data_IF_336003248144
#
_entry.id   IF_336003248144
#
_cell.length_a   1.000
_cell.length_b   1.000
_cell.length_c   1.000
_cell.angle_alpha   90.00
_cell.angle_beta   90.00
_cell.angle_gamma   90.00
#
_symmetry.space_group_name_H-M   'P 1'
#
loop_
_entity.id
_entity.type
_entity.pdbx_description
1 polymer ?
#
# COMPACT_ATOMS: atom_id res chain seq x y z
N UNK A 1 -20.26 6.33 -0.17
CA UNK A 1 -19.55 7.87 0.59
C UNK A 1 -18.23 8.11 0.99
N UNK A 2 -18.06 7.33 1.90
CA UNK A 2 -16.52 7.24 2.97
C UNK A 2 -15.62 6.87 1.57
N UNK A 3 -15.62 6.26 0.97
CA UNK A 3 -14.54 6.06 0.05
C UNK A 3 -14.25 6.71 -0.94
N UNK A 4 -15.35 7.69 -1.45
CA UNK A 4 -15.08 8.67 -2.69
C UNK A 4 -14.64 9.89 -1.43
N UNK A 5 -14.71 10.44 -0.47
CA UNK A 5 -13.86 11.28 0.67
C UNK A 5 -13.11 11.08 0.70
N UNK A 6 -12.28 10.01 0.64
CA UNK A 6 -10.34 9.55 0.63
C UNK A 6 -10.64 10.48 -0.32
N UNK A 7 -10.56 9.67 -1.16
CA UNK A 7 -9.63 9.49 -2.55
C UNK A 7 -9.83 11.32 -3.16
N UNK A 8 -10.87 12.00 -2.92
CA UNK A 8 -10.83 13.33 -3.12
C UNK A 8 -9.78 13.81 -2.08
N UNK A 9 -9.76 13.75 -0.93
CA UNK A 9 -9.25 14.26 -0.23
C UNK A 9 -7.36 13.80 -0.67
N UNK A 10 -7.53 12.93 -1.15
CA UNK A 10 -5.36 12.49 -1.69
C UNK A 10 -5.69 13.50 -3.11
N UNK A 11 -6.67 14.01 -3.63
CA UNK A 11 -6.79 14.68 -4.96
C UNK A 11 -6.29 15.84 -4.73
N UNK A 12 -6.89 16.39 -3.42
CA UNK A 12 -6.79 17.80 -3.13
C UNK A 12 -5.60 18.26 -2.25
N UNK A 13 -4.80 17.26 -1.74
CA UNK A 13 -3.95 17.41 -1.20
C UNK A 13 -2.94 17.33 -2.26
N UNK A 14 -2.46 16.59 -3.49
CA UNK A 14 -1.81 17.20 -5.02
C UNK A 14 -1.94 17.86 -5.57
N UNK A 15 -2.94 19.20 -5.02
CA UNK A 15 -3.15 20.68 -5.56
C UNK A 15 -2.09 21.71 -5.09
N UNK A 16 -1.88 21.85 -3.44
CA UNK A 16 -0.61 21.97 -2.87
C UNK A 16 0.49 21.96 -2.72
N UNK A 17 1.28 21.49 -4.13
CA UNK A 17 2.67 21.42 -4.31
C UNK A 17 3.32 22.43 -5.35
N UNK A 18 2.55 23.65 -5.63
CA UNK A 18 3.52 24.04 -6.40
C UNK A 18 3.50 25.79 -5.65
N UNK A 19 4.04 25.55 -4.21
CA UNK A 19 5.30 26.15 -3.33
C UNK A 19 6.13 26.13 -3.56
N UNK A 20 7.30 27.04 -4.38
CA UNK A 20 8.83 27.04 -4.72
C UNK A 20 9.30 27.02 -2.87
N UNK A 21 10.24 25.72 -2.66
CA UNK A 21 11.12 25.84 -1.65
C UNK A 21 12.54 26.38 -1.57
N UNK A 22 12.35 27.39 -0.80
CA UNK A 22 13.66 27.97 -1.02
C UNK A 22 14.77 27.05 -0.31
N UNK A 23 15.98 27.12 -0.83
CA UNK A 23 16.99 26.05 -0.38
C UNK A 23 18.04 27.06 0.36
N UNK A 24 18.16 27.18 1.78
CA UNK A 24 19.36 27.65 2.65
C UNK A 24 19.71 26.42 3.35
N UNK A 25 21.28 26.72 2.77
CA UNK A 25 21.98 25.37 3.24
C UNK A 25 22.81 25.69 4.15
N UNK A 26 22.73 25.15 5.60
CA UNK A 26 23.64 24.89 6.62
C UNK A 26 24.84 24.01 6.72
N UNK A 27 25.78 24.58 7.09
CA UNK A 27 27.45 23.56 6.99
C UNK A 27 27.52 22.65 8.45
N UNK A 28 28.54 21.76 7.79
CA UNK A 28 28.89 20.65 8.69
C UNK A 28 29.42 21.41 9.69
N UNK A 29 29.85 20.89 11.55
CA UNK A 29 30.50 21.08 12.28
C UNK A 29 31.00 19.74 12.84
N UNK A 30 32.30 20.04 13.05
CA UNK A 30 33.13 18.27 13.50
C UNK A 30 33.28 18.85 14.74
N UNK A 31 33.28 17.86 15.49
CA UNK A 31 34.20 17.65 16.67
C UNK A 31 34.89 16.50 16.88
N UNK A 32 36.26 16.34 17.38
CA UNK A 32 36.96 15.26 17.36
C UNK A 32 36.77 15.23 19.13
N UNK A 33 37.56 13.69 19.54
CA UNK A 33 38.36 13.55 20.81
C UNK A 33 38.22 12.09 20.56
N UNK A 34 39.30 11.60 21.66
CA UNK A 34 40.71 10.98 21.20
C UNK A 34 40.76 9.28 21.35
N UNK A 35 41.46 8.57 20.92
CA UNK A 35 41.50 7.13 20.76
C UNK A 35 42.17 6.52 22.53
N UNK A 36 41.63 5.67 22.77
CA UNK A 36 42.58 4.84 23.67
C UNK A 36 42.59 2.89 23.17
N UNK A 37 43.78 2.91 22.73
CA UNK A 37 44.20 1.33 22.68
C UNK A 37 45.18 0.94 24.21
N UNK A 38 44.97 -0.24 24.17
CA UNK A 38 45.23 -1.44 23.72
C UNK A 38 44.24 -2.59 25.11
N UNK A 39 44.27 -3.98 24.57
CA UNK A 39 44.73 -5.12 24.79
C UNK A 39 44.34 -6.03 24.29
N UNK A 40 45.34 -7.06 23.31
CA UNK A 40 44.84 -8.55 22.57
C UNK A 40 45.12 -9.65 23.54
N UNK A 41 44.31 -10.62 24.05
CA UNK A 41 44.42 -11.90 23.36
C UNK A 41 43.20 -12.55 23.34
N UNK A 42 42.95 -13.43 21.50
CA UNK A 42 43.57 -14.81 21.68
C UNK A 42 42.28 -15.36 21.81
N UNK A 43 41.97 -16.19 20.49
CA UNK A 43 40.81 -16.90 19.86
C UNK A 43 41.68 -18.16 20.46
N UNK A 44 41.23 -19.26 20.45
CA UNK A 44 40.46 -20.43 19.55
C UNK A 44 39.13 -20.76 19.67
N UNK A 45 37.87 -20.33 18.87
CA UNK A 45 37.88 -21.63 18.13
C UNK A 45 36.76 -22.53 18.71
N UNK A 46 35.93 -23.18 18.47
CA UNK A 46 34.88 -24.33 18.26
C UNK A 46 34.12 -25.20 19.36
N UNK A 47 32.57 -25.07 19.24
CA UNK A 47 31.94 -26.04 19.81
C UNK A 47 31.02 -25.31 21.05
N UNK A 48 29.82 -24.18 20.61
CA UNK A 48 28.56 -24.89 21.26
C UNK A 48 27.62 -25.13 20.73
N UNK A 49 27.75 -26.00 20.38
CA UNK A 49 26.24 -27.30 21.08
C UNK A 49 25.12 -26.43 21.31
N UNK A 50 24.35 -26.37 20.57
CA UNK A 50 23.53 -25.63 21.85
C UNK A 50 22.70 -27.18 22.28
N UNK A 51 23.05 -27.72 23.56
CA UNK A 51 22.21 -28.56 24.09
C UNK A 51 21.14 -27.57 25.21
N UNK A 52 20.41 -28.30 24.10
CA UNK A 52 18.84 -28.13 24.91
C UNK A 52 19.28 -28.23 26.87
N UNK A 53 18.96 -27.43 27.27
CA UNK A 53 18.98 -27.22 28.42
C UNK A 53 18.01 -27.49 29.84
N UNK A 54 18.08 -29.05 29.71
CA UNK A 54 16.79 -29.95 30.34
C UNK A 54 16.76 -29.20 32.18
N UNK A 55 16.63 -28.13 32.34
CA UNK A 55 16.01 -27.65 33.51
C UNK A 55 14.62 -28.66 34.03
N UNK A 56 15.05 -29.15 35.24
CA UNK A 56 13.77 -29.45 35.97
C UNK A 56 12.93 -28.98 36.19
N UNK A 57 12.95 -27.33 36.35
CA UNK A 57 11.97 -26.39 36.71
C UNK A 57 10.91 -26.68 35.69
N UNK A 58 11.38 -26.40 33.98
CA UNK A 58 10.86 -26.41 33.02
C UNK A 58 9.79 -27.42 33.13
N UNK A 59 10.37 -28.48 32.83
CA UNK A 59 8.94 -29.69 33.28
C UNK A 59 8.32 -30.02 34.27
N UNK A 60 8.52 -29.29 35.57
CA UNK A 60 7.80 -28.85 36.89
C UNK A 60 6.85 -27.67 36.04
N UNK A 61 7.08 -27.46 35.26
CA UNK A 61 6.20 -25.68 34.80
C UNK A 61 5.35 -26.45 33.71
N UNK A 62 5.84 -27.46 32.96
CA UNK A 62 4.71 -27.94 31.89
C UNK A 62 3.91 -28.82 32.79
N UNK A 63 4.18 -29.65 33.84
CA UNK A 63 3.33 -29.99 34.11
C UNK A 63 2.43 -29.40 35.23
N UNK A 64 2.31 -28.26 35.58
CA UNK A 64 1.58 -27.85 36.83
C UNK A 64 0.81 -27.14 35.21
N UNK A 65 1.22 -26.72 34.59
CA UNK A 65 0.30 -26.01 33.72
C UNK A 65 -0.62 -27.23 32.65
N UNK A 66 -0.48 -28.24 32.88
CA UNK A 66 -1.14 -29.10 32.23
C UNK A 66 -1.87 -29.76 33.85
N UNK A 67 -2.03 -29.38 34.83
CA UNK A 67 -3.22 -29.71 36.17
C UNK A 67 -4.12 -28.87 36.05
N UNK A 68 -4.15 -27.66 35.82
CA UNK A 68 -5.25 -25.93 35.83
C UNK A 68 -5.60 -25.81 34.33
N UNK A 69 -6.73 -26.63 33.79
CA UNK A 69 -7.14 -25.91 32.61
C UNK A 69 -8.20 -25.30 32.46
N UNK A 70 -7.89 -24.84 33.40
CA UNK A 70 -9.36 -23.51 33.95
C UNK A 70 -8.17 -22.14 33.22
N UNK A 71 -8.59 -21.74 32.07
CA UNK A 71 -8.38 -20.22 31.55
C UNK A 71 -7.32 -19.82 31.51
N UNK A 72 -6.07 -20.18 30.93
CA UNK A 72 -4.68 -19.61 31.02
C UNK A 72 -4.85 -18.60 30.26
N UNK A 73 -4.54 -17.47 30.35
CA UNK A 73 -4.93 -16.36 29.80
C UNK A 73 -4.04 -16.13 28.83
N UNK A 74 -3.67 -15.25 27.50
CA UNK A 74 -3.09 -15.31 26.32
C UNK A 74 -2.22 -14.56 26.60
N UNK A 75 -2.00 -13.57 27.94
CA UNK A 75 -0.72 -12.94 27.88
C UNK A 75 0.64 -14.62 28.82
N UNK A 76 -0.19 -15.09 29.31
CA UNK A 76 0.92 -16.22 29.76
C UNK A 76 0.97 -17.15 28.54
N UNK A 77 0.28 -17.62 27.74
CA UNK A 77 0.42 -18.22 26.60
C UNK A 77 1.76 -17.72 25.65
N UNK A 78 1.48 -16.36 25.48
CA UNK A 78 2.38 -15.46 25.13
C UNK A 78 3.54 -15.30 25.44
N UNK A 79 4.14 -14.91 26.97
CA UNK A 79 5.14 -15.55 27.87
C UNK A 79 6.04 -16.76 27.48
N UNK A 80 5.34 -17.58 27.41
CA UNK A 80 5.50 -19.23 27.44
C UNK A 80 6.73 -19.60 25.99
N UNK A 81 5.79 -18.86 24.89
CA UNK A 81 6.18 -18.90 23.55
C UNK A 81 7.19 -18.24 23.10
N UNK A 82 7.36 -16.98 23.63
CA UNK A 82 8.67 -16.01 24.34
C UNK A 82 9.67 -16.98 24.38
N UNK A 83 9.89 -17.42 25.89
CA UNK A 83 10.70 -18.61 26.77
C UNK A 83 10.92 -19.45 26.05
N UNK A 84 10.42 -20.20 25.15
CA UNK A 84 10.56 -21.56 24.22
C UNK A 84 11.14 -20.84 23.11
N UNK A 85 11.39 -19.96 22.72
CA UNK A 85 12.05 -19.14 21.11
C UNK A 85 11.24 -19.67 20.05
N UNK A 86 9.74 -19.74 20.62
CA UNK A 86 9.00 -20.15 19.23
C UNK A 86 8.93 -18.91 17.84
N UNK A 87 8.97 -19.23 16.92
CA UNK A 87 8.81 -18.52 15.37
C UNK A 87 7.43 -18.06 15.30
N UNK A 88 7.44 -16.92 14.42
CA UNK A 88 6.17 -16.28 14.08
C UNK A 88 4.93 -17.93 13.75
N UNK A 89 5.51 -18.26 12.87
CA UNK A 89 4.71 -19.57 12.18
C UNK A 89 4.47 -20.49 13.37
N UNK A 90 5.34 -20.93 14.37
CA UNK A 90 4.89 -21.92 15.35
C UNK A 90 4.09 -21.19 16.24
N UNK A 91 3.92 -19.83 16.67
CA UNK A 91 3.06 -19.41 17.07
C UNK A 91 1.74 -18.74 16.65
N UNK A 92 1.73 -19.26 15.50
CA UNK A 92 0.34 -19.04 14.74
C UNK A 92 -0.35 -20.15 14.68
N UNK A 93 0.70 -21.20 14.28
CA UNK A 93 -0.24 -22.82 14.70
C UNK A 93 -0.71 -23.05 16.00
N UNK A 94 0.34 -22.75 17.49
CA UNK A 94 -0.21 -22.87 18.55
C UNK A 94 -1.37 -22.18 18.93
N UNK A 95 -1.87 -21.04 18.24
CA UNK A 95 -2.69 -20.22 18.58
C UNK A 95 -4.21 -20.61 17.49
N UNK A 96 -3.94 -21.73 17.09
CA UNK A 96 -5.09 -22.68 15.69
C UNK A 96 -5.15 -21.37 14.64
N UNK A 97 -4.55 -20.27 14.48
CA UNK A 97 -4.53 -19.22 13.56
C UNK A 97 -5.07 -19.76 11.96
N UNK A 98 -3.75 -20.96 11.98
CA UNK A 98 -4.13 -21.70 10.23
C UNK A 98 -5.33 -22.29 10.37
N UNK A 99 -6.14 -22.51 11.17
CA UNK A 99 -8.00 -22.93 10.58
C UNK A 99 -8.64 -21.54 10.47
N UNK A 100 -8.22 -20.29 10.31
CA UNK A 100 -9.31 -19.23 10.62
C UNK A 100 -9.30 -18.98 9.26
N UNK A 101 -8.69 -19.54 7.79
CA UNK A 101 -9.48 -19.09 6.73
C UNK A 101 -8.98 -17.55 6.27
N UNK A 102 -10.12 -17.14 5.53
CA UNK A 102 -10.71 -15.88 5.24
C UNK A 102 -10.59 -15.05 6.37
N UNK A 103 -11.56 -15.67 7.38
CA UNK A 103 -11.76 -14.94 9.00
C UNK A 103 -10.85 -14.50 9.91
N UNK A 104 -9.56 -15.00 9.31
CA UNK A 104 -8.12 -14.59 10.51
C UNK A 104 -8.33 -13.77 10.89
N UNK A 105 -8.61 -11.97 10.62
CA UNK A 105 -8.82 -11.02 11.59
C UNK A 105 -9.62 -10.42 12.37
N UNK A 106 -10.76 -11.47 12.26
CA UNK A 106 -11.69 -11.47 13.24
C UNK A 106 -11.39 -12.69 14.48
N UNK A 107 -10.57 -13.71 14.80
CA UNK A 107 -10.37 -14.65 15.46
C UNK A 107 -10.31 -13.77 16.75
N UNK A 108 -10.46 -14.29 17.90
CA UNK A 108 -9.62 -13.60 19.16
C UNK A 108 -8.41 -13.76 19.40
N UNK A 109 -8.26 -14.97 19.12
CA UNK A 109 -6.91 -15.20 19.05
C UNK A 109 -5.53 -14.34 18.18
N UNK A 110 -6.25 -13.62 17.27
CA UNK A 110 -5.26 -13.12 16.35
C UNK A 110 -4.62 -11.95 16.84
N UNK A 111 -5.77 -11.06 18.05
CA UNK A 111 -5.11 -10.26 18.83
C UNK A 111 -3.71 -10.57 19.70
N UNK A 112 -3.87 -11.82 20.32
CA UNK A 112 -2.56 -12.60 20.81
C UNK A 112 -1.57 -13.12 20.28
N UNK A 113 -1.81 -13.17 18.42
CA UNK A 113 -0.84 -13.13 18.23
C UNK A 113 -0.07 -11.99 17.34
N UNK A 114 -0.31 -10.84 17.39
CA UNK A 114 0.12 -9.48 17.22
C UNK A 114 0.45 -9.05 18.31
N UNK A 115 0.52 -9.27 19.40
CA UNK A 115 1.26 -8.90 20.82
C UNK A 115 2.68 -9.57 20.89
N UNK A 116 2.25 -11.04 20.32
CA UNK A 116 3.40 -11.71 20.26
C UNK A 116 4.68 -11.54 18.94
N UNK A 117 3.99 -11.03 18.03
CA UNK A 117 5.06 -10.49 16.91
C UNK A 117 5.38 -9.07 17.30
N UNK A 118 4.41 -8.48 17.78
CA UNK A 118 5.03 -7.21 18.24
C UNK A 118 6.25 -7.20 18.87
N UNK A 119 6.32 -8.48 20.32
CA UNK A 119 7.15 -8.41 21.47
C UNK A 119 8.39 -9.16 21.01
N UNK A 120 8.25 -9.98 20.13
CA UNK A 120 9.79 -10.49 18.99
C UNK A 120 10.14 -9.82 17.87
N UNK A 121 9.99 -8.87 17.37
CA UNK A 121 9.78 -7.86 16.67
C UNK A 121 10.13 -6.57 17.16
N UNK A 122 11.04 -6.04 17.13
CA UNK A 122 11.22 -4.68 17.82
C UNK A 122 11.10 -3.70 16.76
N UNK A 123 11.89 -3.45 15.87
CA UNK A 123 12.20 -2.72 14.94
C UNK A 123 11.28 -2.36 13.78
N UNK A 124 10.61 -3.38 13.47
CA UNK A 124 9.45 -4.10 12.53
C UNK A 124 8.85 -4.97 12.14
N UNK A 125 7.75 -4.96 13.08
CA UNK A 125 6.72 -5.79 14.16
C UNK A 125 5.72 -6.03 12.72
N UNK A 126 5.06 -4.93 12.27
CA UNK A 126 4.31 -5.07 10.83
C UNK A 126 4.89 -5.91 9.79
N UNK A 127 6.00 -5.37 9.35
CA UNK A 127 6.74 -5.73 8.26
C UNK A 127 7.01 -7.60 8.66
N UNK A 128 7.40 -7.96 9.51
CA UNK A 128 6.94 -9.38 9.99
C UNK A 128 5.89 -9.66 9.77
N UNK A 129 5.03 -9.25 10.67
CA UNK A 129 3.10 -9.92 10.21
C UNK A 129 2.92 -10.14 8.76
N UNK A 130 3.11 -9.38 8.02
CA UNK A 130 2.82 -8.90 6.93
C UNK A 130 3.97 -9.97 6.14
N UNK A 131 4.66 -10.37 6.51
CA UNK A 131 5.87 -11.42 5.28
C UNK A 131 5.36 -13.10 6.11
N UNK A 132 5.12 -13.04 7.68
CA UNK A 132 4.60 -14.49 7.66
C UNK A 132 2.87 -14.42 7.08
N UNK A 133 2.23 -13.50 6.97
CA UNK A 133 0.69 -13.68 6.31
C UNK A 133 1.07 -14.07 4.87
N UNK A 134 1.90 -13.05 4.17
CA UNK A 134 1.72 -13.24 2.73
C UNK A 134 2.32 -14.58 2.53
N UNK A 135 3.13 -15.30 3.16
CA UNK A 135 3.65 -16.87 2.85
C UNK A 135 2.46 -17.66 3.15
N UNK A 136 1.35 -17.37 3.72
CA UNK A 136 0.24 -18.36 3.65
C UNK A 136 -0.80 -17.77 3.26
N UNK A 137 -1.27 -16.46 2.41
CA UNK A 137 -2.44 -16.58 1.49
C UNK A 137 -2.58 -15.57 0.61
N UNK A 138 -0.79 -15.63 0.02
CA UNK A 138 -0.11 -15.07 -1.18
C UNK A 138 -0.73 -13.37 -1.28
N UNK A 139 0.32 -12.79 -1.95
CA UNK A 139 -0.25 -11.16 -2.20
C UNK A 139 -1.60 -10.32 -2.42
N UNK A 140 -2.59 -11.17 -3.05
CA UNK A 140 -3.50 -10.95 -3.65
C UNK A 140 -4.52 -11.16 -2.40
N UNK A 141 -4.32 -12.49 -2.08
CA UNK A 141 -4.97 -13.40 -1.09
C UNK A 141 -4.92 -12.32 0.56
N UNK A 142 -3.92 -11.88 0.95
CA UNK A 142 -3.77 -11.32 2.14
C UNK A 142 -4.82 -9.96 1.46
N UNK A 143 -3.78 -9.00 0.28
CA UNK A 143 -4.56 -7.95 0.32
C UNK A 143 -5.94 -7.76 -0.01
N UNK A 144 -6.91 -8.66 -0.19
CA UNK A 144 -8.06 -9.08 -0.28
C UNK A 144 -8.92 -8.90 1.30
N UNK A 145 -8.21 -9.98 2.12
CA UNK A 145 -8.55 -9.80 3.57
C UNK A 145 -7.97 -8.63 4.25
N UNK A 146 -7.13 -7.97 3.96
CA UNK A 146 -6.97 -6.98 4.57
C UNK A 146 -7.60 -5.27 4.25
N UNK A 147 -8.26 -5.71 2.93
CA UNK A 147 -9.62 -4.51 2.22
C UNK A 147 -10.68 -5.34 3.10
N UNK A 148 -11.19 -6.23 3.34
CA UNK A 148 -12.15 -6.73 3.80
C UNK A 148 -12.59 -6.31 5.16
N UNK A 149 -11.03 -6.68 6.08
CA UNK A 149 -11.06 -6.42 6.76
C UNK A 149 -10.80 -4.72 7.48
N UNK A 150 -10.82 -3.69 6.86
CA UNK A 150 -11.07 -2.33 6.95
C UNK A 150 -12.29 -1.72 7.15
N UNK A 151 -13.08 -2.60 6.53
CA UNK A 151 -14.52 -2.62 6.33
C UNK A 151 -15.81 -2.58 7.42
N UNK A 152 -15.02 -3.22 8.50
CA UNK A 152 -15.36 -3.89 9.55
C UNK A 152 -14.73 -3.01 10.26
N UNK A 153 -15.97 -2.68 11.70
CA UNK A 153 -15.15 -1.50 12.62
C UNK A 153 -14.49 -1.99 13.68
N UNK A 154 -14.43 -3.51 14.15
CA UNK A 154 -13.30 -3.93 14.97
C UNK A 154 -12.00 -4.33 14.28
N UNK A 155 -12.09 -4.42 13.28
CA UNK A 155 -10.41 -4.89 12.86
C UNK A 155 -10.06 -4.09 11.80
N UNK A 156 -10.58 -3.12 11.64
CA UNK A 156 -10.20 -1.92 10.42
C UNK A 156 -8.91 -1.13 10.95
N UNK A 157 -8.92 -1.21 12.35
CA UNK A 157 -7.19 -0.24 12.90
C UNK A 157 -5.98 -1.56 12.69
N UNK A 158 -6.59 -2.30 12.60
CA UNK A 158 -5.14 -3.42 12.52
C UNK A 158 -4.54 -3.56 10.73
N UNK A 159 -6.08 -3.84 10.08
CA UNK A 159 -5.99 -4.35 9.00
C UNK A 159 -5.59 -2.47 7.87
N UNK A 160 -5.71 -1.42 7.87
CA UNK A 160 -5.39 -0.81 7.71
C UNK A 160 -3.47 -0.58 7.82
N UNK A 161 -3.34 -1.03 9.45
CA UNK A 161 -1.75 -1.03 9.49
C UNK A 161 -0.95 -2.08 8.74
N UNK A 162 -1.51 -3.06 8.82
CA UNK A 162 -0.99 -4.22 7.67
C UNK A 162 -1.50 -3.88 6.39
N UNK A 163 -2.19 -3.20 5.37
CA UNK A 163 -2.00 -2.93 4.33
C UNK A 163 -1.13 -2.19 3.97
N UNK A 164 -1.04 -1.43 4.72
CA UNK A 164 0.85 0.25 4.62
C UNK A 164 1.93 -1.00 4.66
N UNK A 165 1.89 -1.55 6.08
CA UNK A 165 3.28 -2.64 5.94
C UNK A 165 3.04 -3.56 4.73
N UNK A 166 1.95 -4.00 4.16
CA UNK A 166 1.69 -4.49 2.52
C UNK A 166 2.76 -4.15 1.64
N UNK A 167 2.56 -2.55 1.16
CA UNK A 167 2.42 -2.01 0.37
C UNK A 167 4.03 -1.58 0.56
N UNK A 168 4.31 -0.93 2.10
CA UNK A 168 5.88 -0.89 1.99
C UNK A 168 6.73 -2.55 1.80
N UNK A 169 6.62 -3.58 1.79
CA UNK A 169 6.98 -4.86 1.47
C UNK A 169 7.10 -4.82 -0.13
N UNK A 170 5.44 -4.66 -0.96
CA UNK A 170 5.87 -4.63 -2.28
C UNK A 170 6.99 -4.04 -2.55
N UNK A 171 6.72 -2.55 -2.27
CA UNK A 171 7.55 -1.45 -2.61
C UNK A 171 9.60 -1.95 -2.46
N UNK A 172 9.66 -2.79 -1.02
CA UNK A 172 11.16 -3.32 -0.89
C UNK A 172 11.68 -4.38 -2.06
N UNK A 173 10.42 -5.12 -2.04
CA UNK A 173 10.75 -5.70 -2.86
C UNK A 173 10.57 -5.90 -4.23
N UNK A 174 10.45 -4.47 -4.85
CA UNK A 174 10.52 -3.74 -6.33
C UNK A 174 9.45 -4.27 -7.62
N UNK A 175 8.27 -4.68 -6.56
CA UNK A 175 7.09 -5.38 -7.52
C UNK A 175 6.73 -4.26 -8.43
N UNK A 176 6.56 -4.81 -9.58
CA UNK A 176 5.81 -3.54 -11.07
C UNK A 176 4.92 -3.32 -10.80
N UNK A 177 4.65 -2.44 -11.35
CA UNK A 177 3.19 -1.61 -11.52
C UNK A 177 1.92 -2.96 -12.10
N UNK A 178 2.51 -3.36 -12.92
CA UNK A 178 1.45 -4.92 -13.64
C UNK A 178 1.56 -6.32 -12.27
N UNK A 179 2.42 -6.27 -11.45
CA UNK A 179 1.84 -6.72 -10.02
C UNK A 179 1.30 -6.25 -9.47
N UNK A 180 1.37 -5.04 -8.99
CA UNK A 180 0.31 -4.82 -8.18
C UNK A 180 -1.31 -4.04 -9.36
N UNK A 181 -1.21 -4.11 -10.23
CA UNK A 181 -2.24 -4.18 -10.52
C UNK A 181 -3.02 -5.44 -10.65
N UNK A 182 -2.41 -6.34 -10.95
CA UNK A 182 -2.83 -7.61 -10.48
C UNK A 182 -3.09 -7.95 -9.13
N UNK A 183 -2.73 -7.76 -8.57
CA UNK A 183 -2.53 -8.36 -7.10
C UNK A 183 -3.88 -7.22 -6.14
N UNK A 184 -4.20 -6.19 -6.76
CA UNK A 184 -5.31 -5.63 -6.19
C UNK A 184 -6.28 -5.81 -6.84
N UNK A 185 -6.40 -6.74 -8.74
CA UNK A 185 -7.50 -6.64 -9.50
C UNK A 185 -7.97 -5.62 -9.97
N UNK A 186 -7.08 -5.32 -10.31
CA UNK A 186 -7.33 -3.94 -11.13
C UNK A 186 -7.48 -3.99 -12.67
N UNK A 187 -6.90 -5.37 -13.20
CA UNK A 187 -7.35 -6.01 -14.29
C UNK A 187 -8.52 -6.59 -15.03
N UNK A 188 -9.64 -6.32 -14.38
CA UNK A 188 -11.02 -6.81 -14.70
C UNK A 188 -11.93 -5.95 -15.52
N UNK A 189 -11.11 -5.27 -16.28
CA UNK A 189 -11.61 -4.48 -17.50
C UNK A 189 -12.07 -2.58 -16.96
N UNK A 190 -11.65 -2.51 -18.19
CA UNK A 190 -11.71 -0.17 -18.06
C UNK A 190 -13.08 0.03 -17.31
N UNK A 191 -14.10 -0.63 -17.39
CA UNK A 191 -15.61 -0.25 -17.40
C UNK A 191 -15.74 -0.72 -15.94
N UNK A 192 -15.28 -1.39 -15.32
CA UNK A 192 -15.15 -1.54 -13.77
C UNK A 192 -14.02 -0.75 -13.13
N UNK A 193 -13.62 -0.29 -13.48
CA UNK A 193 -12.08 0.61 -13.08
C UNK A 193 -13.12 1.58 -11.87
N UNK A 194 -13.78 2.65 -12.18
CA UNK A 194 -14.29 3.45 -11.18
C UNK A 194 -14.50 2.83 -10.13
N UNK A 195 -15.85 1.72 -10.26
CA UNK A 195 -16.00 1.07 -8.92
C UNK A 195 -15.08 0.38 -8.40
N UNK A 196 -14.30 -0.28 -8.85
CA UNK A 196 -13.26 -1.11 -8.53
C UNK A 196 -12.42 -0.87 -7.01
N UNK A 197 -12.49 -1.21 -5.89
CA UNK A 197 -12.41 -0.39 -4.68
C UNK A 197 -10.57 -0.60 -4.84
N UNK A 198 -9.94 -1.66 -5.23
CA UNK A 198 -8.44 -1.73 -5.50
C UNK A 198 -7.92 0.05 -6.17
N UNK A 199 -8.69 0.30 -6.71
CA UNK A 199 -8.13 1.85 -7.38
C UNK A 199 -7.77 2.68 -5.84
N UNK A 200 -8.33 3.03 -5.18
CA UNK A 200 -7.94 3.77 -3.68
C UNK A 200 -6.80 2.72 -2.95
N UNK A 201 -6.74 1.74 -3.03
CA UNK A 201 -5.28 1.06 -2.61
C UNK A 201 -4.21 0.96 -3.90
N UNK A 202 -4.78 1.34 -4.71
CA UNK A 202 -3.44 1.91 -5.74
C UNK A 202 -2.99 3.04 -5.87
N UNK A 203 -3.79 4.16 -5.54
CA UNK A 203 -3.53 5.76 -5.02
C UNK A 203 -2.57 6.03 -3.56
N UNK A 204 -3.03 5.36 -2.61
CA UNK A 204 -2.25 4.71 -1.54
C UNK A 204 -0.92 4.34 -1.65
N UNK A 205 -0.55 3.30 -2.82
CA UNK A 205 0.63 2.76 -3.42
C UNK A 205 1.62 3.81 -4.31
N UNK A 206 0.88 4.28 -5.01
CA UNK A 206 1.26 5.55 -5.61
C UNK A 206 2.28 6.54 -4.61
N UNK A 207 0.95 7.03 -4.16
CA UNK A 207 1.99 7.64 -2.61
C UNK A 207 2.96 7.51 -1.99
N UNK A 208 2.75 6.07 -1.46
CA UNK A 208 4.23 5.86 -1.05
C UNK A 208 5.32 5.79 -1.73
N UNK A 209 4.83 5.27 -3.39
CA UNK A 209 6.52 4.73 -4.16
C UNK A 209 6.67 6.35 -4.74
N UNK A 210 5.99 7.23 -4.67
CA UNK A 210 6.44 8.65 -4.87
C UNK A 210 7.23 9.36 -3.77
N UNK A 211 7.04 9.00 -2.93
CA UNK A 211 7.86 9.51 -1.06
C UNK A 211 9.04 8.60 -1.10
N UNK A 212 9.50 8.29 -1.93
CA UNK A 212 10.77 7.45 -2.09
C UNK A 212 11.65 8.38 -2.57
N UNK A 213 11.23 9.60 -3.43
CA UNK A 213 11.78 10.16 -3.82
C UNK A 213 12.93 9.44 -4.54
N UNK A 214 12.67 9.46 -5.86
CA UNK A 214 13.64 7.94 -6.80
C UNK A 214 13.77 8.75 -8.13
N UNK A 215 13.30 10.20 -8.27
CA UNK A 215 13.05 10.75 -9.76
C UNK A 215 11.89 10.51 -10.59
N UNK A 216 11.17 9.22 -10.30
CA UNK A 216 10.59 8.37 -11.37
C UNK A 216 8.93 8.50 -10.71
N UNK A 217 8.73 9.59 -10.47
CA UNK A 217 6.84 9.74 -10.04
C UNK A 217 6.39 9.35 -10.63
N UNK A 218 4.75 9.30 -10.56
CA UNK A 218 3.81 8.33 -11.14
C UNK A 218 2.34 9.35 -10.72
N UNK A 219 1.29 8.87 -11.69
CA UNK A 219 0.32 9.43 -11.02
C UNK A 219 -1.00 7.96 -11.08
N UNK A 220 -2.05 8.07 -10.35
CA UNK A 220 -3.09 7.12 -10.70
C UNK A 220 -3.36 7.13 -12.61
N UNK A 221 -3.82 8.23 -12.73
CA UNK A 221 -4.05 8.04 -14.29
C UNK A 221 -3.36 7.92 -14.80
N UNK A 222 -2.60 7.94 -14.81
CA UNK A 222 -0.79 7.99 -16.18
C UNK A 222 -0.69 5.96 -15.86
N UNK A 223 -0.47 5.44 -14.90
CA UNK A 223 -0.68 3.70 -14.34
C UNK A 223 -1.99 3.53 -15.28
N UNK A 224 -2.97 4.01 -15.11
CA UNK A 224 -4.25 3.42 -15.19
C UNK A 224 -4.22 3.26 -17.62
N UNK A 225 -3.61 4.52 -17.59
CA UNK A 225 -3.71 5.01 -19.29
C UNK A 225 -2.31 4.09 -19.79
N UNK A 226 -1.29 3.68 -19.21
CA UNK A 226 -0.48 2.78 -18.95
C UNK A 226 -1.00 1.26 -19.54
N UNK A 227 -1.54 0.98 -18.71
CA UNK A 227 -1.98 -0.36 -18.56
C UNK A 227 -3.08 -0.31 -19.68
N UNK A 228 -4.54 0.14 -19.19
CA UNK A 228 -5.71 0.25 -20.00
C UNK A 228 -5.13 0.58 -21.61
N UNK A 229 -4.84 1.69 -21.80
CA UNK A 229 -4.43 2.63 -23.18
C UNK A 229 -5.20 3.99 -23.01
N UNK A 230 -4.49 4.67 -23.44
CA UNK A 230 -5.59 6.50 -23.24
C UNK A 230 -6.94 6.17 -23.75
N UNK A 231 -7.29 5.99 -25.27
CA UNK A 231 -8.62 6.03 -25.67
C UNK A 231 -9.50 5.71 -25.05
N UNK A 232 -9.01 4.26 -24.30
CA UNK A 232 -10.36 3.02 -23.43
C UNK A 232 -10.22 3.65 -22.26
N UNK A 233 -9.18 4.37 -21.73
CA UNK A 233 -9.36 4.94 -20.45
C UNK A 233 -10.57 6.77 -20.34
N UNK A 234 -9.90 7.21 -21.28
CA UNK A 234 -10.55 8.63 -21.68
C UNK A 234 -12.29 8.16 -22.08
N UNK A 235 -12.52 7.25 -22.79
CA UNK A 235 -14.03 7.24 -23.32
C UNK A 235 -14.90 6.82 -22.24
N UNK A 236 -14.31 5.87 -21.14
CA UNK A 236 -14.83 5.03 -20.19
C UNK A 236 -15.14 5.76 -18.65
N UNK A 237 -14.00 6.82 -18.44
CA UNK A 237 -14.25 8.21 -17.98
C UNK A 237 -15.46 9.03 -17.92
N UNK A 238 -15.29 8.90 -19.30
CA UNK A 238 -16.57 10.17 -20.07
C UNK A 238 -17.71 9.94 -20.06
N UNK A 239 -17.96 8.52 -20.23
CA UNK A 239 -19.12 7.59 -19.92
C UNK A 239 -19.97 7.65 -18.72
N UNK A 240 -18.52 7.22 -17.48
CA UNK A 240 -19.07 7.80 -16.28
C UNK A 240 -19.25 8.52 -15.61
N UNK A 241 -19.03 9.65 -16.31
CA UNK A 241 -19.55 11.29 -15.83
C UNK A 241 -20.82 11.31 -15.83
N UNK A 242 -21.52 10.50 -16.66
CA UNK A 242 -23.13 10.36 -16.98
C UNK A 242 -23.97 9.92 -16.31
N UNK A 243 -23.46 8.65 -15.06
CA UNK A 243 -23.42 8.01 -13.61
C UNK A 243 -23.53 8.64 -12.78
N UNK A 244 -24.66 8.99 -12.10
CA UNK A 244 -24.58 9.64 -10.58
C UNK A 244 -23.64 9.28 -9.64
N UNK A 245 -23.34 7.56 -9.53
CA UNK A 245 -22.64 7.39 -8.23
C UNK A 245 -21.02 7.47 -8.43
N UNK A 246 -20.51 7.39 -10.02
CA UNK A 246 -19.29 7.37 -10.70
C UNK A 246 -19.22 9.03 -10.75
N UNK A 247 -19.81 10.07 -11.08
CA UNK A 247 -19.69 11.48 -11.33
C UNK A 247 -18.76 11.76 -11.34
N UNK A 248 -18.50 12.03 -9.68
CA UNK A 248 -17.31 13.05 -9.27
C UNK A 248 -15.95 12.42 -9.14
N UNK A 249 -16.14 10.81 -9.16
CA UNK A 249 -14.52 10.15 -9.25
C UNK A 249 -14.20 10.46 -11.02
N UNK A 250 -15.17 10.21 -11.52
CA UNK A 250 -14.41 9.99 -13.21
C UNK A 250 -14.41 11.25 -13.50
N UNK A 251 -14.92 12.43 -12.94
CA UNK A 251 -14.81 13.72 -13.52
C UNK A 251 -13.35 14.70 -12.25
N UNK A 252 -12.65 13.82 -11.48
CA UNK A 252 -11.93 14.26 -10.82
C UNK A 252 -10.92 13.59 -11.63
N UNK A 253 -10.87 12.14 -11.99
CA UNK A 253 -9.57 11.71 -12.89
C UNK A 253 -9.94 11.66 -14.05
N UNK A 254 -10.86 12.38 -14.74
CA UNK A 254 -10.38 12.97 -16.12
C UNK A 254 -10.12 14.68 -16.21
N UNK A 255 -10.07 15.32 -14.89
CA UNK A 255 -9.40 16.47 -14.60
C UNK A 255 -7.92 16.06 -14.96
N UNK A 256 -7.45 15.03 -13.76
CA UNK A 256 -6.52 14.62 -13.33
C UNK A 256 -5.37 14.29 -15.24
N UNK A 257 -6.26 13.35 -15.72
CA UNK A 257 -5.86 12.87 -17.47
C UNK A 257 -5.44 13.82 -18.21
N UNK A 258 -6.39 15.66 -18.23
CA UNK A 258 -6.00 16.30 -18.75
C UNK A 258 -4.76 17.20 -18.43
N UNK A 259 -4.69 17.20 -16.94
CA UNK A 259 -3.68 18.15 -16.46
C UNK A 259 -2.58 17.29 -16.91
N UNK A 260 -2.20 15.97 -17.46
CA UNK A 260 -1.22 14.55 -17.29
C UNK A 260 -0.94 15.07 -19.01
N UNK A 261 -1.88 15.13 -19.47
CA UNK A 261 -1.95 15.60 -21.07
C UNK A 261 -1.01 16.80 -21.38
N UNK A 262 -1.53 18.18 -20.79
CA UNK A 262 -1.03 19.09 -20.80
C UNK A 262 0.39 19.60 -20.11
N UNK A 263 0.92 18.61 -18.98
CA UNK A 263 2.05 19.22 -18.46
C UNK A 263 3.35 17.72 -19.60
N UNK A 264 2.47 16.65 -20.56
CA UNK A 264 3.31 16.18 -21.11
C UNK A 264 3.43 17.10 -22.76
N UNK A 265 3.07 18.06 -22.48
CA UNK A 265 3.37 19.10 -23.39
C UNK A 265 1.80 18.67 -24.96
N UNK A 266 0.97 17.59 -24.74
CA UNK A 266 -0.12 17.29 -25.85
C UNK A 266 -0.74 18.41 -25.95
N UNK A 267 -1.25 18.58 -27.28
CA UNK A 267 -2.20 19.14 -28.48
C UNK A 267 -3.34 18.78 -28.24
N UNK A 268 -4.34 19.98 -28.62
CA UNK A 268 -5.82 19.32 -28.79
C UNK A 268 -6.09 18.06 -30.14
N UNK A 269 -5.18 19.03 -31.32
CA UNK A 269 -4.82 17.96 -32.36
C UNK A 269 -4.41 16.28 -32.24
N UNK A 270 -3.48 16.57 -31.15
CA UNK A 270 -2.89 14.81 -31.07
C UNK A 270 -4.54 13.83 -30.34
N UNK A 271 -4.84 15.10 -29.20
CA UNK A 271 -6.08 14.29 -28.26
C UNK A 271 -7.24 13.96 -29.34
N UNK A 272 -7.44 14.87 -30.31
CA UNK A 272 -8.59 14.46 -31.36
C UNK A 272 -8.13 12.94 -32.43
N UNK A 273 -6.97 12.80 -32.27
CA UNK A 273 -6.10 11.62 -33.40
C UNK A 273 -6.27 10.95 -32.54
N UNK A 274 -5.92 10.29 -31.25
CA UNK A 274 -5.67 9.76 -30.05
C UNK A 274 -7.54 9.34 -30.14
N UNK A 275 -8.10 9.92 -30.28
CA UNK A 275 -9.50 9.34 -30.12
C UNK A 275 -10.39 9.02 -31.62
N UNK A 276 -9.62 8.69 -32.52
CA UNK A 276 -9.78 7.87 -33.81
C UNK A 276 -11.60 9.19 -34.76
N UNK A 277 -10.98 10.25 -34.15
CA UNK A 277 -12.44 11.37 -34.83
C UNK A 277 -12.29 11.18 -35.77
N UNK A 278 -13.48 11.02 -36.54
CA UNK A 278 -13.65 11.56 -37.66
C UNK A 278 -14.30 12.84 -38.26
N UNK A 279 -13.49 13.55 -38.93
CA UNK A 279 -14.30 15.14 -39.46
C UNK A 279 -15.80 15.03 -39.60
N UNK A 280 -16.24 14.03 -40.78
CA UNK A 280 -17.83 14.00 -40.63
C UNK A 280 -18.95 13.70 -39.76
N UNK A 281 -18.14 12.99 -38.92
CA UNK A 281 -19.58 12.92 -37.86
C UNK A 281 -19.13 13.03 -36.35
N UNK A 282 -17.90 13.61 -36.31
CA UNK A 282 -17.36 13.85 -34.92
C UNK A 282 -18.16 14.69 -33.56
N UNK A 283 -19.20 15.02 -34.69
CA UNK A 283 -20.30 16.21 -33.63
C UNK A 283 -20.96 15.38 -32.64
N UNK A 284 -21.45 13.85 -33.50
CA UNK A 284 -22.24 13.11 -32.78
C UNK A 284 -21.84 12.24 -32.01
N UNK A 285 -20.59 12.30 -31.88
CA UNK A 285 -20.01 11.19 -31.26
C UNK A 285 -19.81 11.47 -29.88
N UNK A 286 -20.33 11.01 -29.08
CA UNK A 286 -20.19 11.00 -27.48
C UNK A 286 -18.90 11.38 -26.50
N UNK A 287 -17.59 10.74 -27.28
CA UNK A 287 -16.38 10.79 -27.04
C UNK A 287 -16.17 12.43 -27.11
N UNK A 288 -16.67 12.91 -28.29
CA UNK A 288 -16.02 14.02 -28.60
C UNK A 288 -15.94 15.40 -27.42
N UNK A 289 -16.72 14.70 -26.24
CA UNK A 289 -16.84 15.78 -24.86
C UNK A 289 -15.16 15.52 -24.39
N UNK A 290 -14.50 14.68 -24.56
CA UNK A 290 -13.32 14.73 -23.63
C UNK A 290 -12.22 15.74 -24.40
N UNK A 291 -12.27 15.45 -26.06
CA UNK A 291 -11.14 16.67 -26.33
C UNK A 291 -12.08 18.01 -26.59
N UNK A 292 -13.46 18.41 -26.56
CA UNK A 292 -14.16 19.62 -26.19
C UNK A 292 -13.52 19.72 -24.72
N UNK A 293 -13.89 19.19 -23.62
CA UNK A 293 -13.06 19.69 -21.96
C UNK A 293 -11.71 19.86 -22.24
N UNK A 294 -10.91 18.99 -22.84
CA UNK A 294 -9.41 18.99 -23.07
C UNK A 294 -9.08 20.60 -24.02
N UNK A 295 -9.72 21.11 -24.71
CA UNK A 295 -9.19 21.87 -25.38
C UNK A 295 -9.73 22.92 -24.70
N UNK A 296 -10.62 23.51 -23.89
CA UNK A 296 -10.78 24.18 -23.12
C UNK A 296 -10.02 24.17 -21.98
N UNK A 297 -9.91 23.10 -21.28
CA UNK A 297 -8.77 23.10 -20.37
C UNK A 297 -7.01 23.45 -20.61
N UNK A 298 -6.67 23.48 -22.17
CA UNK A 298 -5.81 23.62 -22.52
C UNK A 298 -5.72 25.38 -23.08
N UNK A 299 -7.03 25.84 -23.23
CA UNK A 299 -6.68 27.34 -23.95
C UNK A 299 -6.63 28.09 -22.25
N UNK A 300 -7.54 27.76 -21.03
CA UNK A 300 -7.48 28.12 -19.72
C UNK A 300 -6.08 28.58 -19.40
N UNK A 301 -5.26 27.01 -19.23
CA UNK A 301 -3.74 26.67 -18.60
C UNK A 301 -2.91 27.66 -19.61
N UNK A 302 -3.18 27.63 -20.86
CA UNK A 302 -2.32 28.49 -21.87
C UNK A 302 -2.41 30.25 -21.43
N UNK A 303 -3.56 30.77 -20.97
CA UNK A 303 -3.52 31.80 -21.18
C UNK A 303 -3.32 32.52 -19.74
N UNK A 304 -2.98 31.34 -18.63
CA UNK A 304 -2.61 31.75 -16.94
C UNK A 304 -1.38 31.61 -17.04
N UNK A 305 -0.41 30.81 -18.51
CA UNK A 305 0.72 30.82 -18.67
C UNK A 305 1.80 32.08 -18.92
N UNK A 306 0.73 32.76 -19.91
CA UNK A 306 1.38 33.90 -20.82
C UNK A 306 1.60 35.02 -19.78
N UNK A 307 2.86 36.02 -19.16
CA UNK A 307 3.32 36.93 -18.22
C UNK A 307 2.28 38.13 -19.13
N UNK A 308 1.66 38.79 -17.97
CA UNK A 308 1.36 40.11 -18.33
C UNK A 308 2.65 41.23 -18.30
#
# INVERSE_FOLDING_TARGET
>A
MRSVALLLAALAFLENLDAPLAVNSITRGQHHTPPLRLLRSGTPSDEEERKAINLPVVNKLKDAAKRTTSKISDTTKIGMMRFQGKTADEAFTLLKLDQAGGNLLERKKFSAWVSYMTMINKDHPKTAMVTTLTARYGDEGLAKMLEAGRKVKATSGIATKLQVAQMKVWLRNEKTMDEIFTILALEKGVDKLITNQGLNALATYIHLYNKQDRGKETSVIKEVMTFYGDEAVSKTLQAAKMVPETHTLATALQTAQFKLWFTEGAKPFQIWKMLNMKKETWMMNPDAQVWRGYLEFYKLQKAATVPK
#
